data_IF_404847820317
#
_entry.id   IF_404847820317
#
_cell.length_a   1.000
_cell.length_b   1.000
_cell.length_c   1.000
_cell.angle_alpha   90.00
_cell.angle_beta   90.00
_cell.angle_gamma   90.00
#
_symmetry.space_group_name_H-M   'P 1'
#
loop_
_entity.id
_entity.type
_entity.pdbx_description
1 polymer ?
#
# COMPACT_ATOMS: atom_id res chain seq x y z
N UNK A 1 15.87 -22.44 1.39
CA UNK A 1 15.27 -21.75 -0.04
C UNK A 1 15.27 -20.25 0.77
N UNK A 2 15.54 -19.42 -0.50
CA UNK A 2 15.99 -18.07 -0.15
C UNK A 2 14.77 -16.92 0.03
N UNK A 3 14.89 -16.75 1.43
CA UNK A 3 13.80 -15.92 2.00
C UNK A 3 13.38 -14.92 0.85
N UNK A 4 11.87 -14.74 0.30
CA UNK A 4 11.13 -13.82 -0.23
C UNK A 4 11.37 -12.21 0.05
N UNK A 5 11.70 -11.75 1.20
CA UNK A 5 12.14 -10.69 1.65
C UNK A 5 13.70 -9.97 1.11
N UNK A 6 14.66 -10.96 1.40
CA UNK A 6 16.12 -11.12 1.21
C UNK A 6 15.86 -10.83 -0.38
N UNK A 7 15.20 -10.98 -1.32
CA UNK A 7 15.03 -11.19 -2.67
C UNK A 7 14.46 -9.81 -3.35
N UNK A 8 13.12 -9.05 -2.20
CA UNK A 8 12.55 -8.33 -2.84
C UNK A 8 13.51 -7.03 -1.90
N UNK A 9 14.75 -7.12 -0.82
CA UNK A 9 15.29 -6.05 -0.78
C UNK A 9 16.22 -5.93 -1.73
N UNK A 10 17.26 -6.72 -2.24
CA UNK A 10 17.70 -7.24 -3.60
C UNK A 10 17.50 -6.27 -4.22
N UNK A 11 16.01 -6.49 -4.96
CA UNK A 11 15.26 -5.67 -6.00
C UNK A 11 15.08 -4.21 -5.70
N UNK A 12 15.79 -3.34 -4.42
CA UNK A 12 15.29 -2.02 -4.46
C UNK A 12 16.25 -1.59 -4.74
N UNK A 13 16.25 -0.54 -5.99
CA UNK A 13 17.01 0.23 -6.62
C UNK A 13 17.50 1.83 -5.73
N UNK A 14 19.23 1.82 -5.44
CA UNK A 14 19.40 3.14 -5.50
C UNK A 14 19.26 4.26 -6.82
N UNK A 15 18.61 4.96 -6.90
CA UNK A 15 18.55 5.91 -8.11
C UNK A 15 20.20 6.86 -8.10
N UNK A 16 20.85 6.38 -9.28
CA UNK A 16 21.86 7.23 -9.65
C UNK A 16 22.17 8.89 -9.30
N UNK A 17 22.43 8.91 -8.59
CA UNK A 17 22.97 10.61 -9.01
C UNK A 17 22.78 11.56 -10.27
N UNK A 18 23.22 10.58 -11.33
CA UNK A 18 23.28 11.30 -12.95
C UNK A 18 21.37 11.69 -12.94
N UNK A 19 20.86 10.40 -12.49
CA UNK A 19 18.98 10.22 -12.78
C UNK A 19 18.28 11.50 -11.76
N UNK A 20 18.94 12.01 -10.53
CA UNK A 20 18.34 12.81 -9.75
C UNK A 20 18.77 14.20 -10.75
N UNK A 21 19.89 14.08 -11.12
CA UNK A 21 19.93 15.39 -11.67
C UNK A 21 19.55 15.52 -12.80
N UNK A 22 19.06 14.11 -13.74
CA UNK A 22 18.17 14.48 -14.89
C UNK A 22 16.67 14.88 -14.70
N UNK A 23 16.35 14.33 -13.60
CA UNK A 23 14.57 14.48 -12.81
C UNK A 23 14.76 16.17 -12.42
N UNK A 24 15.47 17.03 -11.89
CA UNK A 24 16.15 18.18 -11.50
C UNK A 24 16.13 19.32 -12.82
N UNK A 25 16.50 18.63 -13.77
CA UNK A 25 16.62 19.83 -14.77
C UNK A 25 15.21 19.31 -15.66
N UNK A 26 14.52 18.40 -15.21
CA UNK A 26 13.03 18.04 -16.10
C UNK A 26 12.29 18.78 -14.97
N UNK A 27 12.40 18.98 -13.61
CA UNK A 27 11.61 19.40 -12.32
C UNK A 27 11.54 21.11 -12.71
N UNK A 28 12.54 21.94 -12.94
CA UNK A 28 12.97 23.39 -13.38
C UNK A 28 12.38 23.24 -14.71
N UNK A 29 12.67 22.69 -16.16
CA UNK A 29 11.65 23.24 -17.42
C UNK A 29 10.29 22.84 -16.50
N UNK A 30 9.34 21.90 -16.04
CA UNK A 30 8.63 21.62 -15.98
C UNK A 30 7.82 23.63 -14.94
N UNK A 31 8.13 23.54 -14.19
CA UNK A 31 8.10 24.45 -13.43
C UNK A 31 7.96 25.71 -14.37
N UNK A 32 9.02 26.05 -14.91
CA UNK A 32 9.19 27.32 -16.00
C UNK A 32 8.06 27.38 -16.78
N UNK A 33 7.42 26.05 -17.72
CA UNK A 33 6.08 25.79 -17.95
C UNK A 33 5.07 26.47 -17.12
N UNK A 34 5.31 25.74 -16.15
CA UNK A 34 3.56 26.03 -15.00
C UNK A 34 3.79 27.71 -15.23
N UNK A 35 4.73 28.21 -14.72
CA UNK A 35 4.84 29.86 -14.48
C UNK A 35 4.66 30.37 -15.87
N UNK A 36 5.22 30.20 -16.68
CA UNK A 36 4.67 31.20 -18.11
C UNK A 36 3.35 30.62 -18.40
N UNK A 37 2.85 29.44 -18.54
CA UNK A 37 1.37 29.27 -18.58
C UNK A 37 0.45 29.97 -17.76
N UNK A 38 0.92 30.18 -16.82
CA UNK A 38 0.14 30.69 -15.61
C UNK A 38 -0.37 32.40 -15.59
N UNK A 39 0.70 33.09 -16.18
CA UNK A 39 0.66 34.19 -17.10
C UNK A 39 -0.01 34.29 -18.26
N UNK A 40 -0.24 33.24 -19.02
CA UNK A 40 -1.00 32.97 -20.64
C UNK A 40 -2.45 32.92 -20.00
N UNK A 41 -2.80 32.57 -18.93
CA UNK A 41 -4.33 31.95 -18.95
C UNK A 41 -4.60 32.99 -17.66
N UNK A 42 -3.85 34.27 -17.29
CA UNK A 42 -4.53 35.50 -17.19
C UNK A 42 -4.99 36.19 -18.05
N UNK A 43 -4.37 36.28 -19.23
CA UNK A 43 -4.10 37.18 -20.14
C UNK A 43 -4.97 36.81 -21.19
N UNK A 44 -6.12 35.63 -21.01
CA UNK A 44 -7.02 35.20 -22.64
C UNK A 44 -7.85 35.67 -22.69
N UNK A 45 -8.25 36.45 -23.65
CA UNK A 45 -9.82 37.03 -24.03
C UNK A 45 -10.72 36.34 -24.17
N UNK A 46 -12.17 36.98 -24.08
CA UNK A 46 -13.67 36.27 -23.75
C UNK A 46 -13.62 35.52 -25.02
N UNK A 47 -13.05 35.07 -26.18
CA UNK A 47 -13.33 35.03 -27.18
C UNK A 47 -12.41 32.90 -26.95
N UNK A 48 -11.48 33.10 -25.95
CA UNK A 48 -10.70 32.26 -25.79
C UNK A 48 -11.47 30.93 -24.87
N UNK A 49 -12.18 31.81 -24.43
CA UNK A 49 -12.89 31.08 -23.09
C UNK A 49 -13.37 29.43 -23.56
N UNK A 50 -13.47 28.81 -24.48
CA UNK A 50 -13.74 27.41 -24.66
C UNK A 50 -12.11 26.77 -24.80
N UNK A 51 -10.95 27.29 -24.85
CA UNK A 51 -9.38 27.25 -24.73
C UNK A 51 -9.32 26.77 -22.80
N UNK A 52 -9.96 27.69 -22.28
CA UNK A 52 -9.36 27.25 -21.03
C UNK A 52 -9.57 26.23 -19.90
N UNK A 53 -10.36 25.67 -20.41
CA UNK A 53 -10.75 24.01 -20.14
C UNK A 53 -9.22 22.94 -20.33
N UNK A 54 -9.54 22.95 -21.86
CA UNK A 54 -8.39 22.18 -22.17
C UNK A 54 -6.76 23.26 -21.70
N UNK A 55 -6.94 24.10 -21.20
CA UNK A 55 -5.07 24.74 -20.75
C UNK A 55 -5.66 24.11 -19.06
N UNK A 56 -6.63 24.55 -18.54
CA UNK A 56 -6.53 23.84 -17.33
C UNK A 56 -6.49 22.40 -16.88
N UNK A 57 -6.83 21.85 -17.79
CA UNK A 57 -6.51 20.27 -17.70
C UNK A 57 -4.62 20.01 -17.99
N UNK A 58 -4.46 20.84 -18.70
CA UNK A 58 -3.22 20.76 -18.98
C UNK A 58 -1.94 21.19 -17.57
N UNK A 59 -2.72 22.12 -17.22
CA UNK A 59 -2.15 22.97 -16.19
C UNK A 59 -2.09 21.52 -14.64
N UNK A 60 -3.22 21.15 -14.63
CA UNK A 60 -3.64 20.40 -13.70
C UNK A 60 -2.41 18.77 -13.81
N UNK A 61 -2.14 18.42 -15.13
CA UNK A 61 -0.96 17.59 -15.32
C UNK A 61 0.34 17.96 -15.68
N UNK A 62 0.70 19.01 -15.05
CA UNK A 62 1.99 19.71 -15.32
C UNK A 62 1.98 19.79 -13.83
N UNK A 63 0.90 19.98 -13.06
CA UNK A 63 1.39 20.21 -11.92
C UNK A 63 1.57 18.87 -10.74
N UNK A 64 0.80 17.83 -11.62
CA UNK A 64 0.83 16.60 -11.08
C UNK A 64 2.56 16.10 -11.63
N UNK A 65 3.10 16.44 -12.40
CA UNK A 65 3.88 16.09 -12.90
C UNK A 65 5.78 16.71 -12.43
N UNK A 66 5.11 17.83 -11.54
CA UNK A 66 5.87 18.83 -10.58
C UNK A 66 6.33 17.96 -9.38
N UNK A 67 5.14 17.65 -8.89
CA UNK A 67 4.94 16.86 -7.77
C UNK A 67 5.19 15.58 -7.33
N UNK A 68 4.90 14.89 -8.86
CA UNK A 68 6.16 13.46 -8.93
C UNK A 68 7.41 13.44 -8.91
N UNK A 69 7.65 14.01 -9.51
CA UNK A 69 9.67 14.80 -9.82
C UNK A 69 9.71 15.12 -8.54
N UNK A 70 9.11 15.66 -7.70
CA UNK A 70 9.73 16.66 -6.45
C UNK A 70 9.86 15.34 -5.74
N UNK A 71 8.86 14.31 -5.58
CA UNK A 71 8.66 13.20 -4.57
C UNK A 71 9.92 12.63 -5.07
N UNK A 72 10.52 11.99 -6.07
CA UNK A 72 11.17 11.14 -6.61
C UNK A 72 12.49 12.16 -6.41
N UNK A 73 13.16 13.13 -6.33
CA UNK A 73 14.27 13.80 -6.12
C UNK A 73 14.10 14.12 -4.54
N UNK A 74 13.17 14.31 -3.85
CA UNK A 74 13.69 14.35 -2.35
C UNK A 74 13.53 12.74 -1.89
N UNK A 75 13.08 11.85 -2.26
CA UNK A 75 12.87 10.14 -1.78
C UNK A 75 14.10 9.89 -2.38
N UNK A 76 14.53 9.70 -3.49
CA UNK A 76 15.70 9.14 -4.36
C UNK A 76 16.90 9.58 -3.59
N UNK A 77 17.30 10.48 -2.86
CA UNK A 77 18.05 10.48 -2.37
C UNK A 77 18.63 10.45 -1.29
N UNK A 78 17.81 9.99 -0.50
CA UNK A 78 17.18 9.22 1.07
C UNK A 78 17.31 7.81 1.42
N UNK A 79 16.66 7.05 -0.06
CA UNK A 79 15.62 5.81 0.16
C UNK A 79 15.48 5.46 -0.95
N UNK A 80 15.66 3.96 -1.33
CA UNK A 80 15.62 3.26 -2.38
C UNK A 80 14.52 2.66 -2.77
N UNK A 81 14.02 2.59 -4.25
CA UNK A 81 12.92 2.54 -4.84
C UNK A 81 12.51 0.80 -4.48
N UNK A 82 11.60 0.60 -3.99
CA UNK A 82 11.28 -0.53 -4.28
C UNK A 82 9.87 -1.13 -5.20
N UNK A 83 10.60 -1.97 -5.82
CA UNK A 83 9.36 -2.55 -6.51
C UNK A 83 8.19 -2.96 -6.65
N UNK A 84 6.65 -2.67 -6.75
CA UNK A 84 5.62 -3.11 -6.04
C UNK A 84 5.48 -4.37 -6.45
N UNK A 85 6.28 -5.40 -7.69
CA UNK A 85 6.45 -6.24 -8.28
C UNK A 85 6.66 -7.74 -6.92
N UNK A 86 7.55 -8.06 -5.83
CA UNK A 86 7.44 -8.63 -5.09
C UNK A 86 6.34 -9.01 -4.23
N UNK A 87 5.08 -7.87 -3.75
CA UNK A 87 3.82 -8.30 -2.95
C UNK A 87 3.14 -9.15 -4.21
N UNK A 88 3.10 -9.15 -5.50
CA UNK A 88 2.35 -10.65 -6.60
C UNK A 88 3.17 -11.64 -6.33
N UNK A 89 4.56 -11.61 -6.07
CA UNK A 89 4.99 -13.39 -5.86
C UNK A 89 4.14 -14.14 -4.80
N UNK A 90 4.00 -15.26 -5.31
CA UNK A 90 2.96 -16.55 -4.56
C UNK A 90 3.89 -17.82 -4.08
N UNK A 91 3.68 -18.05 -3.68
CA UNK A 91 4.03 -19.91 -3.52
C UNK A 91 3.65 -20.54 -4.03
N UNK A 92 3.93 -21.78 -3.97
CA UNK A 92 3.30 -23.28 -5.04
C UNK A 92 2.02 -23.15 -4.96
N UNK A 93 1.19 -22.87 -3.59
CA UNK A 93 -0.13 -23.44 -3.70
C UNK A 93 -1.06 -21.88 -4.28
N UNK A 94 -0.59 -20.48 -4.82
CA UNK A 94 -0.88 -19.66 -5.06
C UNK A 94 -1.06 -18.41 -3.75
N UNK A 95 -0.88 -18.83 -2.72
CA UNK A 95 -0.82 -17.93 -1.60
C UNK A 95 0.21 -16.89 -1.39
N UNK A 96 0.22 -14.69 -1.30
CA UNK A 96 1.14 -14.52 -1.30
C UNK A 96 2.44 -15.08 -0.37
N UNK A 97 3.36 -14.69 -0.74
CA UNK A 97 4.92 -14.55 0.10
C UNK A 97 5.25 -13.95 0.47
N UNK A 98 4.38 -12.60 0.23
CA UNK A 98 4.73 -11.07 1.00
C UNK A 98 3.29 -10.48 1.48
N UNK A 99 3.23 -10.03 2.60
CA UNK A 99 1.89 -9.48 3.21
C UNK A 99 2.36 -7.94 3.93
N UNK A 100 1.51 -7.37 3.59
CA UNK A 100 1.90 -5.94 4.10
C UNK A 100 1.00 -5.31 5.38
N UNK A 101 1.97 -5.23 6.27
CA UNK A 101 1.12 -4.45 7.37
C UNK A 101 1.04 -2.62 7.27
N UNK A 102 -0.16 -2.20 8.12
CA UNK A 102 0.56 -1.01 8.72
C UNK A 102 1.16 -0.48 10.16
N UNK A 103 1.61 0.12 10.20
CA UNK A 103 2.38 0.39 11.20
C UNK A 103 1.80 0.57 12.22
N UNK A 104 0.48 1.08 12.74
CA UNK A 104 -0.13 0.85 13.51
C UNK A 104 -1.60 -0.21 13.87
N UNK A 105 -0.82 -1.24 13.16
CA UNK A 105 -1.94 -2.42 12.55
C UNK A 105 -1.30 -3.60 12.48
N UNK A 106 -0.99 -4.40 13.14
CA UNK A 106 -0.54 -5.88 13.29
C UNK A 106 -1.09 -7.08 12.20
N UNK A 107 -2.09 -6.66 11.81
CA UNK A 107 -3.12 -7.58 11.32
C UNK A 107 -3.17 -7.07 9.93
N UNK A 108 -3.26 -8.10 8.98
CA UNK A 108 -3.57 -8.28 7.83
C UNK A 108 -4.36 -8.92 7.22
N UNK A 109 -6.03 -8.25 6.31
CA UNK A 109 -6.78 -9.14 5.90
C UNK A 109 -7.30 -9.27 4.78
N UNK A 110 -7.36 -10.27 4.24
CA UNK A 110 -7.92 -10.51 2.49
C UNK A 110 -9.87 -11.50 3.04
N UNK A 111 -10.95 -10.74 2.58
CA UNK A 111 -12.30 -11.40 3.08
C UNK A 111 -13.20 -10.96 1.91
N UNK A 112 -13.79 -12.20 1.02
CA UNK A 112 -14.91 -12.44 0.55
C UNK A 112 -16.13 -11.92 1.32
N UNK A 113 -17.23 -10.71 0.97
CA UNK A 113 -17.57 -11.02 2.02
C UNK A 113 -19.14 -11.43 0.65
N UNK A 114 -20.37 -11.68 0.68
CA UNK A 114 -21.27 -11.72 0.15
C UNK A 114 -22.05 -10.67 0.01
N UNK A 115 -22.54 -9.89 -1.29
CA UNK A 115 -23.45 -8.51 -1.19
C UNK A 115 -24.86 -9.34 -1.21
N UNK A 116 -25.49 -9.39 -0.18
CA UNK A 116 -26.39 -9.56 0.09
C UNK A 116 -27.39 -8.67 -0.04
N UNK A 117 -27.44 -7.61 -1.29
CA UNK A 117 -28.11 -6.59 -1.73
C UNK A 117 -29.83 -7.13 -1.86
N UNK A 118 -30.55 -6.72 -1.05
CA UNK A 118 -31.87 -6.63 -1.15
C UNK A 118 -32.12 -5.72 -2.63
N UNK A 119 -33.13 -6.80 -3.31
CA UNK A 119 -33.80 -6.59 -4.99
C UNK A 119 -34.80 -5.39 -4.37
N UNK A 120 -34.13 -4.15 -5.10
CA UNK A 120 -34.59 -2.91 -5.41
C UNK A 120 -34.66 -1.77 -4.90
N UNK A 121 -33.35 -1.32 -5.44
CA UNK A 121 -33.60 0.54 -6.09
C UNK A 121 -32.48 0.70 -6.70
N UNK A 122 -32.62 1.09 -7.99
CA UNK A 122 -31.75 2.15 -8.51
C UNK A 122 -30.98 3.34 -7.64
N UNK A 123 -29.62 3.60 -8.29
CA UNK A 123 -29.11 4.83 -7.86
C UNK A 123 -28.16 4.83 -6.93
N UNK A 124 -26.78 5.27 -7.18
CA UNK A 124 -26.08 6.33 -6.73
C UNK A 124 -25.73 5.95 -5.59
N UNK A 125 -24.22 5.60 -5.37
CA UNK A 125 -23.61 5.42 -3.52
C UNK A 125 -22.11 6.25 -4.20
N UNK A 126 -22.55 8.23 -3.89
CA UNK A 126 -21.44 8.78 -3.78
C UNK A 126 -21.16 8.34 -2.18
N UNK A 127 -19.60 9.13 -2.18
CA UNK A 127 -18.75 9.80 -0.96
C UNK A 127 -19.35 9.39 -0.40
N UNK A 128 -18.81 8.56 1.13
CA UNK A 128 -18.75 9.22 3.02
C UNK A 128 -18.90 7.51 3.18
N UNK A 129 -17.81 6.93 3.99
CA UNK A 129 -17.21 7.36 4.82
C UNK A 129 -15.59 6.23 4.64
N UNK A 130 -14.57 6.81 3.82
CA UNK A 130 -13.32 5.73 4.30
C UNK A 130 -13.07 4.16 3.45
N UNK A 131 -12.65 4.69 2.31
CA UNK A 131 -11.83 3.75 1.89
C UNK A 131 -12.45 2.19 1.81
N UNK A 132 -13.44 2.89 0.82
CA UNK A 132 -14.14 1.60 -0.26
C UNK A 132 -14.06 1.58 -1.19
N UNK A 133 -12.86 0.34 -2.12
CA UNK A 133 -12.01 0.46 -3.58
C UNK A 133 -13.66 0.31 -4.54
N UNK A 134 -13.03 1.09 -5.80
CA UNK A 134 -14.22 0.91 -6.68
C UNK A 134 -14.10 -0.39 -7.28
N UNK A 135 -14.76 -1.35 -7.38
CA UNK A 135 -15.01 -2.26 -8.51
C UNK A 135 -16.58 -2.32 -9.41
N UNK A 136 -15.76 -2.89 -10.72
CA UNK A 136 -16.43 -3.19 -11.59
C UNK A 136 -17.79 -4.38 -11.44
N UNK A 137 -18.48 -4.11 -11.74
CA UNK A 137 -20.03 -5.20 -11.66
C UNK A 137 -19.69 -6.11 -12.62
N UNK A 138 -19.68 -7.62 -12.07
CA UNK A 138 -20.10 -8.84 -12.85
C UNK A 138 -20.22 -9.72 -11.31
N UNK A 139 -21.30 -10.25 -10.99
CA UNK A 139 -22.10 -11.18 -10.52
C UNK A 139 -21.97 -10.56 -8.94
N UNK A 140 -22.12 -9.65 -8.32
CA UNK A 140 -22.89 -8.77 -7.09
C UNK A 140 -22.51 -9.31 -5.92
N UNK A 141 -21.32 -9.50 -5.95
CA UNK A 141 -19.94 -9.71 -4.44
C UNK A 141 -19.80 -8.73 -4.67
N UNK A 142 -19.21 -7.65 -3.28
CA UNK A 142 -18.19 -6.35 -3.14
C UNK A 142 -17.22 -7.36 -2.52
N UNK A 143 -16.40 -6.73 -2.45
CA UNK A 143 -15.06 -7.53 -2.22
C UNK A 143 -14.36 -6.60 -1.74
N UNK A 144 -13.71 -6.46 -0.36
CA UNK A 144 -13.07 -5.60 0.38
C UNK A 144 -12.15 -6.28 1.26
N UNK A 145 -10.58 -5.81 0.92
CA UNK A 145 -9.45 -5.98 1.44
C UNK A 145 -9.38 -4.91 2.69
N UNK A 146 -9.48 -5.50 4.16
CA UNK A 146 -9.57 -4.67 5.03
C UNK A 146 -8.81 -4.69 6.12
N UNK A 147 -7.93 -3.43 6.38
CA UNK A 147 -7.02 -3.32 7.92
C UNK A 147 -7.85 -3.02 9.14
N UNK A 148 -8.46 -3.00 9.84
CA UNK A 148 -9.12 -3.06 11.16
C UNK A 148 -9.91 -1.08 11.06
N UNK A 149 -8.99 -0.64 10.33
CA UNK A 149 -9.31 0.74 10.44
C UNK A 149 -9.13 1.72 9.35
N UNK A 150 -8.07 1.18 8.24
CA UNK A 150 -7.92 1.53 6.91
C UNK A 150 -7.50 0.68 5.46
N UNK A 151 -8.87 1.20 4.53
CA UNK A 151 -8.23 0.26 3.29
C UNK A 151 -7.03 0.45 3.16
N UNK A 152 -5.92 -0.69 1.99
CA UNK A 152 -4.74 -0.40 1.00
C UNK A 152 -5.24 0.19 0.31
N UNK A 153 -3.94 1.69 -0.02
CA UNK A 153 -3.87 2.10 -1.15
C UNK A 153 -4.08 1.12 -2.75
N UNK A 154 -5.10 1.79 -3.14
CA UNK A 154 -5.37 0.88 -4.70
C UNK A 154 -4.56 0.29 -5.53
N UNK A 155 -3.11 1.06 -5.55
CA UNK A 155 -2.59 0.48 -6.09
C UNK A 155 -1.73 -0.93 -5.79
N UNK A 156 -1.68 -0.99 -3.98
CA UNK A 156 -0.74 -1.99 -3.26
C UNK A 156 -2.11 -3.06 -3.29
N UNK A 157 -3.27 -3.09 -3.27
CA UNK A 157 -4.40 -3.62 -3.22
C UNK A 157 -4.66 -3.95 -4.66
N UNK A 158 -4.65 -4.30 -5.82
CA UNK A 158 -4.21 -4.80 -6.91
C UNK A 158 -3.14 -5.56 -7.10
N UNK A 159 -2.06 -5.81 -6.46
CA UNK A 159 -1.27 -6.70 -6.30
C UNK A 159 -1.71 -7.78 -5.73
N UNK A 160 -3.37 -7.86 -4.93
CA UNK A 160 -3.76 -9.27 -4.18
C UNK A 160 -4.74 -9.68 -4.97
N UNK A 161 -5.17 -9.51 -6.33
CA UNK A 161 -6.13 -9.39 -6.75
C UNK A 161 -6.46 -10.90 -7.25
N UNK A 162 -5.84 -11.98 -7.67
CA UNK A 162 -5.35 -13.16 -7.80
C UNK A 162 -5.55 -13.87 -6.37
N UNK A 163 -5.12 -13.46 -5.40
CA UNK A 163 -5.60 -14.23 -4.46
C UNK A 163 -7.38 -13.91 -3.81
N UNK A 164 -7.25 -12.74 -4.46
CA UNK A 164 -8.86 -12.34 -3.96
C UNK A 164 -9.63 -13.41 -4.67
N UNK A 165 -9.84 -13.42 -6.25
CA UNK A 165 -10.31 -14.73 -6.95
C UNK A 165 -9.96 -16.05 -6.55
N UNK A 166 -9.36 -16.53 -5.94
CA UNK A 166 -8.41 -17.52 -5.22
C UNK A 166 -9.76 -17.58 -4.32
N UNK A 167 -9.77 -16.90 -3.41
CA UNK A 167 -10.93 -17.12 -2.17
C UNK A 167 -12.04 -16.79 -2.65
N UNK A 168 -12.54 -16.11 -3.58
CA UNK A 168 -14.09 -16.18 -4.33
C UNK A 168 -14.17 -17.91 -5.10
N UNK A 169 -12.93 -18.03 -5.61
CA UNK A 169 -13.59 -19.24 -6.20
C UNK A 169 -13.84 -20.95 -5.07
N UNK A 170 -13.26 -20.66 -3.75
CA UNK A 170 -12.84 -21.49 -2.91
C UNK A 170 -14.57 -21.85 -2.35
N UNK A 171 -14.89 -20.58 -2.43
CA UNK A 171 -16.08 -20.09 -1.60
C UNK A 171 -17.11 -20.80 -2.67
N UNK A 172 -17.65 -21.60 -1.67
CA UNK A 172 -18.95 -22.17 -2.18
C UNK A 172 -20.51 -21.60 -2.43
N UNK A 173 -21.36 -21.38 -2.85
CA UNK A 173 -22.85 -20.75 -2.72
C UNK A 173 -23.54 -21.99 -2.55
N UNK A 174 -24.66 -22.39 -1.92
CA UNK A 174 -25.72 -22.72 -2.10
C UNK A 174 -26.70 -22.41 -3.20
N UNK A 175 -27.28 -22.76 -4.33
CA UNK A 175 -28.19 -22.09 -5.09
C UNK A 175 -29.48 -21.29 -4.01
N UNK A 176 -29.90 -21.67 -3.15
CA UNK A 176 -30.40 -20.98 -2.36
C UNK A 176 -29.97 -19.47 -1.29
N UNK A 177 -28.78 -19.78 -1.35
CA UNK A 177 -28.35 -18.42 -0.12
C UNK A 177 -28.49 -18.64 1.09
N UNK A 178 -27.94 -19.82 1.54
CA UNK A 178 -28.61 -19.61 3.03
C UNK A 178 -27.38 -20.24 3.28
N UNK A 179 -26.62 -21.61 2.73
CA UNK A 179 -24.98 -21.55 3.29
C UNK A 179 -23.75 -21.57 2.48
N UNK A 180 -23.43 -20.38 2.44
CA UNK A 180 -22.03 -20.07 1.86
C UNK A 180 -20.87 -20.29 2.38
N UNK A 181 -20.00 -20.86 2.13
CA UNK A 181 -18.57 -21.36 2.95
C UNK A 181 -17.69 -19.87 2.64
N UNK A 182 -17.61 -19.02 3.15
CA UNK A 182 -16.42 -18.04 3.08
C UNK A 182 -15.36 -18.35 3.46
N UNK A 183 -14.31 -17.99 2.40
CA UNK A 183 -12.82 -18.10 2.82
C UNK A 183 -11.87 -16.68 3.20
N UNK A 184 -11.86 -16.84 3.82
CA UNK A 184 -10.92 -14.99 4.33
C UNK A 184 -9.15 -15.58 4.22
N UNK A 185 -8.39 -14.35 4.48
CA UNK A 185 -6.97 -14.84 4.46
C UNK A 185 -7.20 -13.39 5.52
N UNK A 186 -6.22 -14.13 6.36
CA UNK A 186 -5.56 -13.15 7.62
C UNK A 186 -4.14 -13.72 8.38
N UNK A 187 -3.67 -12.82 8.74
CA UNK A 187 -2.05 -13.01 9.20
C UNK A 187 -1.79 -11.75 10.36
N UNK A 188 -1.41 -12.02 11.13
CA UNK A 188 -0.75 -11.15 12.37
C UNK A 188 0.60 -10.96 12.46
N UNK A 189 1.19 -9.77 12.67
CA UNK A 189 2.62 -9.68 13.13
C UNK A 189 3.06 -9.97 14.06
N UNK A 190 3.85 -10.64 14.90
CA UNK A 190 3.47 -11.21 16.37
C UNK A 190 5.07 -10.21 16.65
N UNK A 191 6.55 -10.05 15.95
CA UNK A 191 7.53 -9.39 15.80
C UNK A 191 7.33 -7.83 16.36
N UNK A 192 8.62 -7.54 17.37
CA UNK A 192 8.92 -6.16 18.11
C UNK A 192 9.63 -5.54 16.81
N UNK A 193 9.70 -4.14 16.47
CA UNK A 193 10.44 -3.23 15.79
C UNK A 193 11.40 -2.88 17.06
N UNK A 194 12.92 -3.08 16.32
CA UNK A 194 13.75 -2.66 17.24
C UNK A 194 13.79 -0.55 17.74
N UNK A 195 14.08 -0.09 18.11
CA UNK A 195 13.96 1.06 18.88
C UNK A 195 15.02 1.91 17.74
N UNK A 196 15.99 1.50 17.20
CA UNK A 196 16.31 2.49 16.08
C UNK A 196 15.30 2.54 14.78
N UNK A 197 15.12 1.18 14.55
CA UNK A 197 14.20 1.24 13.26
C UNK A 197 12.62 1.96 13.46
N UNK A 198 12.50 1.94 15.01
CA UNK A 198 11.06 3.11 15.15
C UNK A 198 11.59 4.88 15.08
N UNK A 199 12.70 4.92 15.65
CA UNK A 199 12.95 6.37 15.00
C UNK A 199 13.62 6.49 13.68
N UNK A 200 13.66 6.00 12.78
CA UNK A 200 13.62 6.10 11.19
C UNK A 200 12.08 6.14 10.76
N UNK A 201 11.15 5.13 11.50
CA UNK A 201 9.80 5.10 10.99
C UNK A 201 9.25 6.69 11.32
N UNK A 202 9.70 7.03 12.61
CA UNK A 202 9.02 8.72 13.35
C UNK A 202 9.90 9.81 12.04
N UNK A 203 10.54 9.42 11.80
CA UNK A 203 11.77 10.49 11.06
C UNK A 203 10.86 10.73 9.55
N UNK A 204 10.88 9.52 8.90
CA UNK A 204 10.38 9.43 7.70
C UNK A 204 8.79 9.67 7.19
N UNK A 205 8.27 9.56 8.79
CA UNK A 205 6.61 9.63 8.76
C UNK A 205 5.89 11.15 8.54
N UNK A 206 6.38 12.22 8.31
CA UNK A 206 6.33 13.48 7.78
C UNK A 206 6.70 13.39 6.44
N UNK A 207 7.36 12.46 5.97
CA UNK A 207 7.64 12.44 3.89
C UNK A 207 6.68 11.90 3.40
N UNK A 208 6.30 11.03 3.83
CA UNK A 208 5.65 9.90 3.46
C UNK A 208 3.84 9.55 3.70
N UNK A 209 3.06 9.21 2.94
CA UNK A 209 1.72 9.29 2.89
C UNK A 209 1.73 8.34 3.80
N UNK A 210 1.68 7.27 3.59
CA UNK A 210 1.65 6.10 4.24
C UNK A 210 3.00 5.33 4.76
N UNK A 211 3.04 4.54 6.11
CA UNK A 211 4.07 3.69 6.19
C UNK A 211 3.80 2.04 6.68
N UNK A 212 4.45 1.45 5.53
CA UNK A 212 3.99 -0.07 5.95
C UNK A 212 5.26 -1.30 6.52
N UNK A 213 4.90 -2.62 7.05
CA UNK A 213 5.47 -3.11 7.26
C UNK A 213 5.63 -4.38 5.97
N UNK A 214 6.94 -4.86 5.53
CA UNK A 214 6.33 -6.01 5.08
C UNK A 214 6.79 -7.15 5.72
N UNK A 215 6.55 -8.61 5.70
CA UNK A 215 6.75 -9.45 5.88
C UNK A 215 6.37 -10.68 5.06
N UNK A 216 7.05 -11.99 5.34
CA UNK A 216 6.73 -13.02 4.90
C UNK A 216 6.11 -14.22 5.76
N UNK A 217 4.99 -14.19 5.22
CA UNK A 217 4.04 -15.23 6.22
C UNK A 217 4.50 -16.56 6.45
N UNK A 218 3.93 -17.26 7.54
CA UNK A 218 4.60 -18.72 7.62
C UNK A 218 3.92 -19.57 7.45
N UNK A 219 3.91 -20.45 7.94
CA UNK A 219 2.56 -21.73 7.41
C UNK A 219 1.17 -21.31 7.47
N UNK A 220 1.04 -21.76 6.53
CA UNK A 220 -0.65 -21.24 5.59
C UNK A 220 -1.20 -22.25 6.22
N UNK A 221 -2.56 -22.07 7.08
CA UNK A 221 -3.72 -22.81 7.88
C UNK A 221 -4.46 -22.63 7.61
N UNK A 222 -5.44 -23.32 6.57
CA UNK A 222 -6.95 -23.21 6.07
C UNK A 222 -7.88 -23.64 7.15
N UNK A 223 -8.60 -22.82 7.91
CA UNK A 223 -10.10 -23.29 7.99
C UNK A 223 -10.99 -22.69 7.41
N UNK A 224 -12.72 -23.27 8.21
CA UNK A 224 -13.49 -22.89 7.25
C UNK A 224 -14.23 -21.60 7.05
N UNK A 225 -13.52 -20.60 7.56
CA UNK A 225 -13.65 -19.16 7.70
C UNK A 225 -12.36 -17.81 7.46
N UNK A 226 -11.42 -18.76 7.77
CA UNK A 226 -10.44 -17.67 7.41
C UNK A 226 -8.83 -18.86 7.29
N UNK A 227 -8.01 -18.52 6.50
CA UNK A 227 -6.64 -19.06 6.24
C UNK A 227 -5.66 -17.98 7.22
N UNK A 228 -4.97 -18.70 8.37
CA UNK A 228 -4.72 -17.80 8.89
C UNK A 228 -2.73 -18.43 8.40
N UNK A 229 -2.39 -17.19 8.71
CA UNK A 229 -0.72 -17.43 8.34
C UNK A 229 -0.43 -16.42 9.65
N UNK A 230 0.78 -17.30 9.95
CA UNK A 230 1.84 -17.33 11.42
C UNK A 230 2.48 -16.14 10.69
N UNK A 231 3.21 -14.85 10.95
CA UNK A 231 3.88 -14.55 10.45
C UNK A 231 5.55 -14.80 10.79
N UNK A 232 6.13 -15.70 10.06
CA UNK A 232 7.89 -16.29 10.39
C UNK A 232 8.92 -14.95 11.32
N UNK A 233 9.59 -15.31 11.90
CA UNK A 233 10.71 -14.70 12.69
C UNK A 233 11.93 -14.60 11.28
N UNK A 234 11.67 -13.25 10.52
CA UNK A 234 12.64 -13.26 9.47
C UNK A 234 13.12 -11.75 9.79
N UNK A 235 13.32 -11.43 7.98
CA UNK A 235 14.10 -9.89 8.20
C UNK A 235 12.83 -8.86 7.30
N UNK A 236 12.11 -8.53 8.27
CA UNK A 236 10.91 -7.37 7.85
C UNK A 236 11.65 -6.35 7.17
N UNK A 237 10.76 -5.55 6.12
CA UNK A 237 10.98 -4.23 5.33
C UNK A 237 10.10 -3.02 6.28
N UNK A 238 10.64 -1.94 6.78
CA UNK A 238 9.88 -0.78 6.95
C UNK A 238 10.06 -0.63 5.72
N UNK A 239 8.78 0.30 4.91
CA UNK A 239 8.51 0.80 3.36
C UNK A 239 7.42 2.24 3.40
N UNK A 240 8.11 3.20 2.59
CA UNK A 240 7.37 4.69 3.01
C UNK A 240 6.53 4.19 1.41
N UNK A 241 5.32 4.87 1.65
CA UNK A 241 4.38 4.52 0.52
C UNK A 241 4.27 6.57 0.38
N UNK A 242 4.80 7.13 -0.58
CA UNK A 242 4.49 8.45 -1.46
C UNK A 242 3.29 8.69 -1.75
N UNK A 243 2.28 7.45 -2.41
CA UNK A 243 1.13 7.81 -3.10
C UNK A 243 1.14 7.40 -4.18
N UNK A 244 2.27 6.98 -5.13
CA UNK A 244 2.18 5.88 -6.08
C UNK A 244 3.54 4.93 -6.20
N UNK A 245 4.72 5.43 -5.55
CA UNK A 245 5.98 4.37 -4.63
C UNK A 245 5.92 3.65 -3.51
N UNK A 246 6.99 3.07 -3.88
CA UNK A 246 7.11 2.03 -2.38
C UNK A 246 8.76 2.27 -2.33
N UNK A 247 9.10 3.42 -1.11
CA UNK A 247 10.69 3.54 -0.82
C UNK A 247 11.11 2.31 0.29
N UNK A 248 12.18 1.76 -0.04
CA UNK A 248 12.72 1.13 1.39
C UNK A 248 13.77 2.11 2.22
N UNK A 249 12.89 2.15 3.88
CA UNK A 249 13.18 2.79 4.94
C UNK A 249 14.38 2.12 5.57
N UNK A 250 14.11 0.83 5.99
CA UNK A 250 15.35 -0.27 6.66
C UNK A 250 14.68 -1.69 6.26
N UNK A 251 15.91 -2.61 6.21
CA UNK A 251 15.30 -3.63 6.70
C UNK A 251 15.57 -4.07 8.72
N UNK A 252 15.06 -4.99 9.08
CA UNK A 252 14.97 -5.39 10.21
C UNK A 252 14.87 -6.28 10.92
N UNK A 253 15.85 -7.08 11.56
CA UNK A 253 15.47 -8.44 12.18
C UNK A 253 14.14 -8.30 13.67
N UNK A 254 13.02 -8.72 13.64
CA UNK A 254 12.17 -8.70 14.88
C UNK A 254 13.09 -9.49 16.06
N UNK A 255 12.79 -8.84 16.92
CA UNK A 255 12.87 -8.92 18.49
C UNK A 255 12.10 -9.73 18.86
N UNK A 256 12.30 -11.36 19.14
CA UNK A 256 11.39 -11.80 20.15
C UNK A 256 10.69 -11.07 21.64
N UNK A 257 8.96 -11.20 21.89
CA UNK A 257 8.46 -10.40 22.83
C UNK A 257 9.26 -10.96 23.97
N UNK A 258 9.69 -12.27 24.18
CA UNK A 258 10.55 -12.99 25.64
C UNK A 258 11.65 -11.63 25.46
N UNK A 259 12.55 -11.92 24.50
CA UNK A 259 14.08 -11.21 24.74
C UNK A 259 13.15 -9.33 24.87
N UNK A 260 12.52 -9.15 24.38
CA UNK A 260 12.39 -7.48 24.68
C UNK A 260 11.48 -7.31 26.17
N UNK A 261 11.23 -8.69 26.84
CA UNK A 261 10.64 -8.52 28.44
C UNK A 261 11.91 -8.64 29.38
N UNK A 262 12.98 -9.06 28.72
CA UNK A 262 14.18 -9.36 29.73
C UNK A 262 15.10 -7.43 29.77
N UNK A 263 14.68 -7.03 28.66
CA UNK A 263 15.45 -6.18 28.78
C UNK A 263 15.14 -4.65 29.12
N UNK A 264 14.07 -4.83 28.98
CA UNK A 264 12.99 -3.49 30.20
C UNK A 264 13.57 -3.62 31.50
N UNK A 265 14.54 -2.59 31.62
CA UNK A 265 14.93 -1.73 33.27
C UNK A 265 13.79 -1.71 33.88
N UNK A 266 13.69 -2.35 35.36
CA UNK A 266 12.29 -2.32 36.21
C UNK A 266 12.26 -0.50 35.96
N UNK A 267 11.17 -0.46 35.49
CA UNK A 267 10.41 1.11 35.57
C UNK A 267 10.38 1.62 37.48
N UNK A 268 11.64 1.60 37.88
CA UNK A 268 11.49 2.52 39.11
C UNK A 268 10.99 3.92 39.14
N UNK A 269 9.42 3.42 39.82
CA UNK A 269 8.70 4.91 40.47
C UNK A 269 9.48 5.31 40.75
N UNK A 270 9.58 6.84 40.69
CA UNK A 270 10.49 7.54 41.80
C UNK A 270 8.99 8.46 42.72
N UNK A 271 8.69 7.80 43.45
CA UNK A 271 8.14 8.36 44.87
C UNK A 271 8.98 9.53 45.38
#
# INVERSE_FOLDING_TARGET
MTSAIKKAAALAEHIPSEKIERLSRRLALVSTQLERGSASVSNLLGIEGSARNDIADHFAALKFECAQLRSQIVFGTRYHLLSMEPLKWRDKNGWPRLVVFGVDSPYFEIRTRPYFGDFIFDCFVAKIQDHTVKTEKKCGMKTVINFERRALPDVIQSCYSDVLHKLERMSTWDGRGIRSKFFGLSCRFEGLIPKDIRQKIVEARELFKEIFVIAEPGKIEITETEVILPVHPGDPLVVGFDGNQLWLIADFETTPVEEAMIFSPPIMDKN
#
